data_IF_824238489901
#
_entry.id   IF_824238489901
#
_cell.length_a   1.000
_cell.length_b   1.000
_cell.length_c   1.000
_cell.angle_alpha   90.00
_cell.angle_beta   90.00
_cell.angle_gamma   90.00
#
_symmetry.space_group_name_H-M   'P 1'
#
loop_
_entity.id
_entity.type
_entity.pdbx_description
1 polymer ?
#
# COMPACT_ATOMS: atom_id res chain seq x y z
N UNK A 1 -86.30 6.53 22.13
CA UNK A 1 -86.35 6.81 20.38
C UNK A 1 -85.60 7.88 19.88
N UNK A 2 -84.60 6.78 18.99
CA UNK A 2 -84.58 5.73 18.80
C UNK A 2 -83.05 5.64 17.43
N UNK A 3 -82.18 4.21 17.57
CA UNK A 3 -81.52 4.34 16.72
C UNK A 3 -82.48 4.06 15.15
N UNK A 4 -81.61 4.19 13.81
CA UNK A 4 -80.42 3.34 13.12
C UNK A 4 -79.07 3.95 12.78
N UNK A 5 -77.91 3.26 12.22
CA UNK A 5 -77.03 2.35 12.15
C UNK A 5 -77.11 2.04 10.54
N UNK A 6 -75.92 2.28 9.83
CA UNK A 6 -75.74 1.13 8.49
C UNK A 6 -75.55 1.87 7.24
N UNK A 7 -74.10 1.70 6.82
CA UNK A 7 -73.76 1.07 5.69
C UNK A 7 -73.59 2.22 4.56
N UNK A 8 -72.45 2.82 3.74
CA UNK A 8 -71.66 1.93 2.43
C UNK A 8 -70.27 2.25 2.42
N UNK A 9 -69.51 1.28 2.13
CA UNK A 9 -67.58 1.74 1.93
C UNK A 9 -67.90 1.96 0.62
N UNK A 10 -66.29 3.03 0.14
CA UNK A 10 -65.44 2.99 -0.48
C UNK A 10 -63.84 3.21 -1.01
N UNK A 11 -63.07 2.57 -1.23
CA UNK A 11 -61.49 2.64 -0.99
C UNK A 11 -61.05 3.81 -1.62
N UNK A 12 -59.82 3.98 -1.26
CA UNK A 12 -58.65 4.60 -1.90
C UNK A 12 -57.97 5.12 -1.19
N UNK A 13 -56.39 4.22 -0.89
CA UNK A 13 -55.30 4.41 -0.31
C UNK A 13 -54.22 5.26 -1.17
N UNK A 14 -53.61 6.62 -0.57
CA UNK A 14 -52.14 6.71 -1.22
C UNK A 14 -51.01 5.90 -1.03
N UNK A 15 -50.27 5.77 -2.33
CA UNK A 15 -49.10 4.56 -2.04
C UNK A 15 -47.80 5.43 -2.61
N UNK A 16 -46.87 4.88 -1.24
CA UNK A 16 -45.74 4.98 -1.61
C UNK A 16 -44.57 6.20 -1.55
N UNK A 17 -44.15 6.50 -0.38
CA UNK A 17 -42.95 6.49 -0.10
C UNK A 17 -41.97 7.62 -1.08
N UNK A 18 -41.35 8.59 -0.82
CA UNK A 18 -41.06 9.41 -1.69
C UNK A 18 -39.29 9.92 -0.66
N UNK A 19 -38.75 8.58 -0.44
CA UNK A 19 -37.55 8.57 -0.08
C UNK A 19 -36.35 8.95 -1.00
N UNK A 20 -36.44 10.21 -0.76
CA UNK A 20 -35.08 10.90 -1.79
C UNK A 20 -33.89 10.73 -1.13
N UNK A 21 -33.11 9.23 -2.19
CA UNK A 21 -32.18 8.61 -1.27
C UNK A 21 -30.81 10.03 -2.11
N UNK A 22 -30.38 10.70 -1.41
CA UNK A 22 -29.09 11.35 -1.56
C UNK A 22 -28.02 10.40 -2.07
N UNK A 23 -27.79 10.19 -3.50
CA UNK A 23 -26.88 9.04 -4.35
C UNK A 23 -25.25 10.12 -4.21
N UNK A 24 -24.66 10.26 -3.19
CA UNK A 24 -23.64 10.59 -3.55
C UNK A 24 -22.44 9.94 -4.04
N UNK A 25 -22.38 10.55 -5.47
CA UNK A 25 -21.56 10.00 -6.41
C UNK A 25 -19.89 10.56 -6.40
N UNK A 26 -19.79 9.50 -5.70
CA UNK A 26 -18.27 9.46 -5.33
C UNK A 26 -17.78 9.16 -6.65
N UNK A 27 -16.88 9.97 -7.33
CA UNK A 27 -16.00 10.41 -8.73
C UNK A 27 -14.66 9.40 -7.62
N UNK A 28 -14.19 8.64 -7.96
CA UNK A 28 -13.52 7.51 -7.75
C UNK A 28 -12.07 8.19 -8.05
N UNK A 29 -11.28 8.61 -6.83
CA UNK A 29 -10.00 9.23 -7.12
C UNK A 29 -9.10 7.94 -7.99
N UNK A 30 -8.03 9.00 -8.45
CA UNK A 30 -7.50 8.47 -9.38
C UNK A 30 -6.96 6.92 -8.97
N UNK A 31 -6.48 6.82 -7.45
CA UNK A 31 -5.58 5.61 -6.64
C UNK A 31 -6.99 4.19 -6.80
N UNK A 32 -8.47 4.53 -7.03
CA UNK A 32 -9.26 3.67 -7.39
C UNK A 32 -9.36 3.54 -8.91
N UNK A 33 -8.76 4.31 -9.68
CA UNK A 33 -8.58 3.84 -10.86
C UNK A 33 -7.80 2.24 -11.26
N UNK A 34 -6.81 2.02 -10.72
CA UNK A 34 -5.98 0.96 -10.18
C UNK A 34 -6.49 0.10 -9.17
N UNK A 35 -7.22 -1.02 -9.69
CA UNK A 35 -7.62 -1.65 -8.42
C UNK A 35 -6.49 -2.80 -7.62
N UNK A 36 -6.71 -2.96 -6.56
CA UNK A 36 -5.33 -3.66 -5.41
C UNK A 36 -5.26 -4.98 -6.34
N UNK A 37 -5.72 -5.28 -7.70
CA UNK A 37 -5.85 -6.44 -8.33
C UNK A 37 -5.16 -6.35 -9.80
N UNK A 38 -4.32 -5.52 -9.86
CA UNK A 38 -4.09 -4.59 -11.07
C UNK A 38 -3.17 -3.54 -10.34
N UNK A 39 -1.95 -3.37 -9.67
CA UNK A 39 -1.51 -2.66 -8.96
C UNK A 39 0.18 -2.21 -9.65
N UNK A 40 0.34 -1.47 -9.05
CA UNK A 40 1.78 -0.87 -9.59
C UNK A 40 2.53 -0.74 -8.65
N UNK A 41 3.77 -1.02 -7.91
CA UNK A 41 4.61 -1.00 -6.90
C UNK A 41 5.69 -0.45 -7.48
N UNK A 42 6.17 0.59 -6.09
CA UNK A 42 7.82 1.31 -6.43
C UNK A 42 8.40 0.45 -5.07
N UNK A 43 9.25 -0.24 -5.84
CA UNK A 43 10.79 -0.73 -4.70
C UNK A 43 12.27 -0.08 -4.94
N UNK A 44 12.24 0.51 -3.71
CA UNK A 44 13.69 1.22 -3.17
C UNK A 44 14.81 0.47 -2.87
N UNK A 45 15.11 -0.45 -3.60
CA UNK A 45 16.11 -1.57 -3.88
C UNK A 45 17.65 -0.44 -2.56
N UNK A 46 17.74 -0.21 -1.35
CA UNK A 46 18.60 -0.07 -0.86
C UNK A 46 20.21 -0.36 -0.74
N UNK A 47 20.82 0.08 -1.12
CA UNK A 47 22.37 -0.38 -0.92
C UNK A 47 23.67 -0.30 -0.30
N UNK A 48 23.58 1.23 0.51
CA UNK A 48 23.85 1.76 1.60
C UNK A 48 22.84 2.98 2.39
N UNK A 49 22.66 2.78 3.03
CA UNK A 49 22.68 3.59 4.34
C UNK A 49 23.23 5.17 4.29
N UNK A 50 24.56 4.62 4.63
CA UNK A 50 25.76 5.78 4.80
C UNK A 50 25.88 6.47 3.89
N UNK A 51 25.95 5.75 2.69
CA UNK A 51 26.00 6.48 1.13
C UNK A 51 25.12 6.70 0.81
N UNK A 52 23.48 6.83 1.51
CA UNK A 52 22.16 7.02 1.03
C UNK A 52 22.33 6.71 -0.53
N UNK A 53 22.99 5.40 -0.65
CA UNK A 53 22.88 4.71 -2.37
C UNK A 53 21.60 3.97 -2.65
N UNK A 54 20.52 3.86 -3.09
CA UNK A 54 19.37 3.28 -3.60
C UNK A 54 18.99 3.61 -5.42
N UNK A 55 18.61 2.47 -5.48
CA UNK A 55 18.10 2.02 -6.92
C UNK A 55 16.39 1.83 -7.05
N UNK A 56 15.32 2.67 -7.38
CA UNK A 56 13.98 1.89 -7.47
C UNK A 56 13.70 1.05 -8.78
N UNK A 57 13.42 0.26 -8.35
CA UNK A 57 12.60 -1.14 -9.27
C UNK A 57 11.00 -0.77 -9.23
N UNK A 58 10.43 -0.92 -10.58
CA UNK A 58 8.60 -0.50 -10.97
C UNK A 58 8.40 -2.03 -11.47
N UNK A 59 7.01 -2.33 -10.21
CA UNK A 59 7.12 -3.37 -10.73
C UNK A 59 5.35 -3.46 -11.29
N UNK A 60 5.01 -3.86 -12.31
CA UNK A 60 3.32 -3.87 -12.75
C UNK A 60 2.81 -4.78 -12.60
N UNK A 61 1.56 -5.05 -12.63
CA UNK A 61 0.42 -6.46 -12.63
C UNK A 61 0.45 -7.05 -11.52
N UNK A 62 0.54 -6.45 -10.50
CA UNK A 62 0.53 -7.06 -9.21
C UNK A 62 -1.09 -7.08 -8.84
N UNK A 63 -1.14 -8.75 -8.32
CA UNK A 63 -2.68 -8.84 -7.39
C UNK A 63 -2.04 -8.35 -5.79
N UNK A 64 -1.94 -7.75 -5.43
CA UNK A 64 -1.84 -7.28 -4.10
C UNK A 64 -2.68 -8.41 -2.84
N UNK A 65 -4.26 -8.69 -3.24
CA UNK A 65 -4.54 -9.65 -2.21
C UNK A 65 -4.03 -10.98 -2.31
N UNK A 66 -3.46 -11.39 -3.52
CA UNK A 66 -3.02 -12.62 -2.78
C UNK A 66 -1.50 -12.82 -3.32
N UNK A 67 -0.72 -11.76 -3.28
CA UNK A 67 0.42 -11.79 -3.22
C UNK A 67 1.51 -11.25 -2.04
N UNK A 68 2.24 -12.08 -1.50
CA UNK A 68 2.35 -12.00 -0.16
C UNK A 68 4.12 -11.10 0.19
N UNK A 69 4.55 -10.56 1.03
CA UNK A 69 5.08 -9.67 1.27
C UNK A 69 6.72 -10.58 0.51
N UNK A 70 7.24 -12.08 0.75
CA UNK A 70 7.74 -12.86 0.62
C UNK A 70 7.92 -12.85 -1.15
N UNK A 71 6.94 -13.33 -1.39
CA UNK A 71 7.11 -13.31 -3.17
C UNK A 71 6.91 -11.95 -3.91
N UNK A 72 6.79 -11.05 -3.16
CA UNK A 72 7.20 -9.58 -3.88
C UNK A 72 9.14 -9.79 -3.72
N UNK A 73 9.84 -9.53 -2.79
CA UNK A 73 10.98 -9.77 -2.40
C UNK A 73 11.45 -10.72 -3.36
N UNK A 74 10.87 -11.94 -3.47
CA UNK A 74 11.82 -12.94 -4.25
C UNK A 74 11.85 -12.39 -6.29
N UNK A 75 10.71 -11.33 -6.73
CA UNK A 75 10.60 -11.27 -7.73
C UNK A 75 11.41 -9.96 -7.46
N UNK A 76 11.82 -9.09 -6.47
CA UNK A 76 12.65 -8.04 -6.84
C UNK A 76 14.23 -8.86 -6.99
N UNK A 77 14.53 -9.82 -6.24
CA UNK A 77 15.40 -10.44 -6.27
C UNK A 77 16.12 -10.53 -7.71
N UNK A 78 14.78 -11.28 -8.41
CA UNK A 78 15.26 -11.57 -9.76
C UNK A 78 15.28 -10.82 -10.83
N UNK A 79 14.67 -9.84 -10.51
CA UNK A 79 14.62 -8.77 -11.49
C UNK A 79 16.06 -7.90 -11.17
N UNK A 80 16.89 -8.05 -10.13
CA UNK A 80 18.20 -7.49 -9.44
C UNK A 80 18.96 -8.49 -10.54
N UNK A 81 19.23 -9.81 -10.70
CA UNK A 81 19.78 -10.47 -11.41
C UNK A 81 19.62 -10.27 -12.87
N UNK A 82 18.64 -10.14 -13.07
CA UNK A 82 18.43 -10.18 -14.90
C UNK A 82 18.58 -8.87 -15.34
N UNK A 83 18.46 -7.81 -14.78
CA UNK A 83 18.37 -6.06 -15.33
C UNK A 83 19.38 -5.53 -14.96
N UNK A 84 19.99 -4.96 -16.54
CA UNK A 84 21.46 -4.57 -16.21
C UNK A 84 21.85 -3.43 -15.51
N UNK A 85 20.71 -2.30 -15.64
CA UNK A 85 20.72 -1.54 -14.45
C UNK A 85 20.70 -1.75 -13.27
N UNK A 86 20.63 -3.25 -12.90
CA UNK A 86 21.17 -3.55 -11.23
C UNK A 86 22.25 -4.34 -10.84
N UNK A 87 23.31 -4.32 -12.15
CA UNK A 87 24.44 -5.04 -11.85
C UNK A 87 25.64 -4.69 -10.96
N UNK A 88 25.21 -3.22 -9.91
CA UNK A 88 25.68 -3.10 -8.99
C UNK A 88 25.10 -3.56 -7.68
N UNK A 89 24.19 -4.17 -7.88
CA UNK A 89 23.08 -4.75 -6.86
C UNK A 89 23.52 -6.20 -6.55
N UNK A 90 23.70 -6.66 -7.52
CA UNK A 90 23.58 -8.28 -7.70
C UNK A 90 24.08 -9.33 -6.68
N UNK A 91 25.21 -8.37 -5.57
CA UNK A 91 25.83 -9.23 -4.13
C UNK A 91 25.08 -8.42 -3.28
N UNK A 92 24.06 -7.74 -3.25
CA UNK A 92 23.62 -7.63 -2.02
C UNK A 92 22.42 -8.71 -1.55
N UNK A 93 22.82 -8.89 -0.02
CA UNK A 93 21.88 -9.67 0.53
C UNK A 93 20.53 -8.89 1.45
N UNK A 94 19.75 -9.10 0.37
CA UNK A 94 18.14 -8.01 0.84
C UNK A 94 17.65 -8.94 1.49
N UNK A 95 17.06 -8.73 2.67
CA UNK A 95 16.11 -9.72 3.43
C UNK A 95 14.94 -9.24 4.24
N UNK A 96 15.29 -7.42 4.12
CA UNK A 96 14.02 -6.79 5.01
C UNK A 96 13.39 -5.59 4.23
N UNK A 97 12.18 -5.68 3.86
CA UNK A 97 10.99 -4.77 3.28
C UNK A 97 10.19 -4.13 4.06
N UNK A 98 10.30 -2.70 3.86
CA UNK A 98 9.86 -1.86 4.49
C UNK A 98 8.39 -0.88 3.57
N UNK A 99 7.40 -0.20 4.45
CA UNK A 99 6.58 0.70 3.76
C UNK A 99 7.50 2.28 4.36
N UNK A 100 7.75 2.63 2.79
CA UNK A 100 8.32 4.13 2.80
C UNK A 100 7.04 5.36 2.98
N UNK A 101 6.13 5.32 2.42
CA UNK A 101 5.19 6.48 2.76
C UNK A 101 4.11 5.60 3.03
N UNK A 102 2.87 6.18 4.03
CA UNK A 102 2.07 6.35 4.10
C UNK A 102 1.18 7.26 3.97
N UNK A 103 0.51 7.61 3.02
CA UNK A 103 -0.77 8.54 2.80
C UNK A 103 -0.95 9.25 4.13
N UNK A 104 -0.72 10.96 4.26
CA UNK A 104 -0.36 11.26 5.99
C UNK A 104 0.16 11.64 6.37
N UNK A 105 1.52 10.50 6.49
CA UNK A 105 2.55 10.77 7.32
C UNK A 105 3.68 11.69 7.38
N UNK A 106 4.02 12.39 8.32
CA UNK A 106 5.19 13.49 8.27
C UNK A 106 6.44 12.57 7.66
N UNK A 107 6.90 13.97 6.70
CA UNK A 107 8.17 13.44 5.78
C UNK A 107 9.27 13.32 6.94
N UNK A 108 10.12 12.40 6.34
CA UNK A 108 10.91 11.82 7.50
C UNK A 108 12.72 12.76 6.90
N UNK A 109 12.64 13.15 8.34
CA UNK A 109 14.42 14.10 8.51
C UNK A 109 15.18 13.31 7.45
N UNK A 110 15.49 11.46 6.92
CA UNK A 110 16.45 10.92 6.35
C UNK A 110 15.80 10.55 5.39
N UNK A 111 16.61 11.07 4.05
CA UNK A 111 15.60 10.80 2.89
C UNK A 111 16.62 9.28 2.21
N UNK A 112 17.23 8.32 3.00
CA UNK A 112 17.24 6.99 2.45
C UNK A 112 16.18 5.84 2.99
N UNK A 113 15.95 6.47 4.49
CA UNK A 113 15.02 5.53 4.88
C UNK A 113 14.36 6.46 6.39
N UNK A 114 13.37 5.97 6.75
CA UNK A 114 12.66 5.86 7.89
C UNK A 114 13.06 5.24 9.11
N UNK A 115 13.50 6.11 10.01
CA UNK A 115 13.91 5.37 11.20
C UNK A 115 12.86 5.36 12.10
N UNK A 116 11.89 6.28 12.35
CA UNK A 116 11.50 6.22 13.94
C UNK A 116 10.32 5.16 13.68
N UNK A 117 10.14 4.44 12.67
CA UNK A 117 8.63 3.79 12.39
C UNK A 117 9.42 1.94 12.30
N UNK A 118 9.53 1.28 13.10
CA UNK A 118 9.92 -0.08 13.04
C UNK A 118 8.55 -1.05 12.77
N UNK A 119 7.46 -0.56 12.95
CA UNK A 119 6.44 -1.42 12.72
C UNK A 119 5.85 -1.23 11.87
N UNK A 120 6.79 -0.38 10.59
CA UNK A 120 6.11 -0.64 8.71
C UNK A 120 7.30 -1.78 8.35
N UNK A 121 8.64 -2.30 9.26
CA UNK A 121 8.82 -3.53 8.64
C UNK A 121 7.78 -4.54 8.38
N UNK A 122 7.85 -5.29 7.46
CA UNK A 122 6.89 -6.06 6.92
C UNK A 122 7.06 -7.46 7.39
N UNK A 123 6.16 -8.27 7.69
CA UNK A 123 6.08 -9.78 7.84
C UNK A 123 6.29 -10.45 6.33
N UNK A 124 7.35 -11.35 5.99
CA UNK A 124 7.38 -12.21 4.70
C UNK A 124 6.00 -12.82 4.06
N UNK A 125 5.32 -13.86 5.11
CA UNK A 125 4.27 -14.28 5.51
C UNK A 125 2.85 -13.57 5.13
N UNK A 126 2.85 -12.15 5.38
CA UNK A 126 1.76 -11.25 5.26
C UNK A 126 1.04 -10.90 3.41
N UNK A 127 0.22 -11.04 3.09
CA UNK A 127 -0.34 -10.64 1.83
C UNK A 127 -0.40 -9.23 1.93
N UNK A 128 0.28 -8.60 0.95
CA UNK A 128 0.24 -7.19 0.75
C UNK A 128 -0.59 -6.24 0.94
N UNK A 129 -1.89 -6.42 0.60
CA UNK A 129 -3.22 -5.18 1.15
C UNK A 129 -3.34 -5.55 2.53
N UNK A 130 -3.39 -7.23 3.42
CA UNK A 130 -3.14 -6.60 4.06
C UNK A 130 -2.40 -6.05 5.41
N UNK A 131 -0.76 -5.61 4.80
CA UNK A 131 0.21 -5.12 5.23
C UNK A 131 -0.31 -3.48 4.99
N UNK A 132 -1.41 -2.98 3.93
CA UNK A 132 -1.53 -1.45 4.02
C UNK A 132 -0.91 -0.96 2.65
N UNK A 133 -0.33 -2.03 1.39
CA UNK A 133 0.00 -2.03 0.58
C UNK A 133 -1.13 -1.65 -0.62
N UNK A 134 -1.19 -0.82 -1.26
CA UNK A 134 -1.96 -0.04 -2.00
C UNK A 134 -1.73 0.20 -3.91
N UNK A 135 -2.61 1.05 -4.12
CA UNK A 135 -1.77 0.83 -6.29
C UNK A 135 -0.79 2.28 -6.03
N UNK A 136 0.22 2.17 -6.36
CA UNK A 136 1.41 3.12 -6.34
C UNK A 136 2.11 3.15 -4.69
N UNK A 137 1.94 1.91 -3.93
CA UNK A 137 2.78 1.95 -2.93
C UNK A 137 4.09 2.17 -2.95
N UNK A 138 4.89 2.99 -2.19
CA UNK A 138 6.49 2.79 -2.27
C UNK A 138 6.72 2.00 -0.86
N UNK A 139 7.65 1.07 -1.53
CA UNK A 139 8.91 -0.26 -0.25
C UNK A 139 9.88 0.27 -0.46
N UNK A 140 10.63 0.19 0.60
CA UNK A 140 11.76 -0.21 0.43
C UNK A 140 12.58 -1.67 0.46
N UNK A 141 13.57 -1.96 0.35
CA UNK A 141 14.38 -3.40 0.10
C UNK A 141 15.55 -3.37 0.73
N UNK A 142 15.69 -3.83 1.57
CA UNK A 142 17.78 -3.45 2.34
C UNK A 142 18.30 -5.20 3.24
N UNK A 143 18.86 -4.64 4.02
CA UNK A 143 19.97 -5.78 4.44
C UNK A 143 19.55 -4.98 6.26
N UNK A 144 18.62 -6.55 7.15
CA UNK A 144 18.49 -5.89 8.54
C UNK A 144 19.82 -5.50 9.20
N UNK A 145 20.29 -6.01 8.59
CA UNK A 145 21.77 -5.65 9.71
C UNK A 145 22.20 -5.06 9.51
N UNK A 146 22.48 -4.03 8.13
CA UNK A 146 22.93 -2.72 8.03
C UNK A 146 21.67 -1.49 8.38
N UNK A 147 20.46 -1.96 8.68
CA UNK A 147 19.92 -1.04 8.85
C UNK A 147 19.89 -1.55 10.56
N UNK A 148 20.12 -1.91 11.10
CA UNK A 148 20.28 -1.56 12.95
C UNK A 148 21.58 -1.04 12.65
N UNK A 149 22.76 -1.19 12.40
CA UNK A 149 23.93 -0.56 12.52
C UNK A 149 23.74 0.87 12.34
N UNK A 150 23.45 1.15 11.25
CA UNK A 150 23.12 2.66 10.26
C UNK A 150 21.98 3.04 11.78
N UNK A 151 21.10 2.55 12.35
CA UNK A 151 20.38 3.01 13.26
C UNK A 151 20.56 3.54 14.58
N UNK A 152 22.00 2.62 14.80
CA UNK A 152 22.44 2.93 16.04
C UNK A 152 23.34 4.11 16.39
N UNK A 153 24.39 4.36 15.09
CA UNK A 153 24.86 5.57 14.81
C UNK A 153 24.59 6.00 13.03
N UNK A 154 23.49 6.65 12.61
CA UNK A 154 22.59 7.35 11.54
C UNK A 154 24.10 8.79 11.02
N UNK A 155 25.27 8.13 10.90
CA UNK A 155 26.52 8.92 10.47
C UNK A 155 26.50 8.71 8.86
N UNK A 156 25.97 10.00 8.17
CA UNK A 156 25.78 10.01 6.62
C UNK A 156 27.65 10.23 5.94
N UNK A 157 27.67 9.45 5.23
CA UNK A 157 29.30 9.74 4.47
C UNK A 157 28.80 10.23 3.35
N UNK A 158 29.96 11.38 3.12
CA UNK A 158 29.51 12.16 1.33
C UNK A 158 30.78 11.22 0.63
N UNK A 159 30.05 10.93 -0.55
CA UNK A 159 31.04 10.20 -1.49
C UNK A 159 31.96 11.06 -2.18
#
# INVERSE_FOLDING_TARGET
MSEPIETTASSSRPTKDQRLAFVSEHEPLATELHPISDATLTVRVIKSFEFRTQKSLVLQHLDLRNLTVGQLMDRVREAIKTQSGFKPYRTLKLDTMKLYTVAHGSKTSNLIINLNHDEWILDEDKILADVGAQNETELSFFNRESYEAFKLDPEVKWD
#
